data_IF_618873452417
#
_entry.id   IF_618873452417
#
_cell.length_a   1.000
_cell.length_b   1.000
_cell.length_c   1.000
_cell.angle_alpha   90.00
_cell.angle_beta   90.00
_cell.angle_gamma   90.00
#
_symmetry.space_group_name_H-M   'P 1'
#
loop_
_entity.id
_entity.type
_entity.pdbx_description
1 polymer ?
#
# COMPACT_ATOMS: atom_id res chain seq x y z
N UNK A 1 -15.64 -11.65 26.79
CA UNK A 1 -14.97 -10.74 26.11
C UNK A 1 -13.00 -10.96 26.63
N UNK A 2 -13.40 -11.66 25.21
CA UNK A 2 -11.09 -11.44 25.08
C UNK A 2 -10.69 -10.70 24.75
N UNK A 3 -10.03 -9.90 25.87
CA UNK A 3 -9.19 -9.35 25.16
C UNK A 3 -7.76 -9.82 24.98
N UNK A 4 -8.17 -10.31 23.99
CA UNK A 4 -6.35 -10.79 22.63
C UNK A 4 -5.47 -9.69 23.26
N UNK A 5 -4.61 -9.61 23.99
CA UNK A 5 -3.52 -8.72 24.58
C UNK A 5 -3.02 -8.33 22.90
N UNK A 6 -2.81 -6.77 22.84
CA UNK A 6 -2.69 -6.23 21.78
C UNK A 6 -1.33 -6.67 21.24
N UNK A 7 -0.26 -6.85 22.37
CA UNK A 7 1.20 -7.35 22.15
C UNK A 7 1.15 -8.43 21.56
N UNK A 8 -0.22 -9.52 21.24
CA UNK A 8 0.26 -10.89 20.84
C UNK A 8 -0.42 -10.67 19.35
N UNK A 9 -1.09 -9.65 19.49
CA UNK A 9 -1.68 -9.30 17.82
C UNK A 9 0.05 -8.52 17.46
N UNK A 10 0.29 -7.46 17.89
CA UNK A 10 1.57 -6.61 17.36
C UNK A 10 2.68 -7.98 17.43
N UNK A 11 2.84 -9.10 17.72
CA UNK A 11 4.01 -10.16 17.14
C UNK A 11 3.58 -10.77 16.27
N UNK A 12 2.39 -10.93 16.11
CA UNK A 12 2.18 -11.84 15.11
C UNK A 12 2.30 -11.32 13.76
N UNK A 13 1.57 -10.00 13.54
CA UNK A 13 1.95 -8.98 12.31
C UNK A 13 3.34 -8.83 12.27
N UNK A 14 4.17 -8.41 13.17
CA UNK A 14 5.68 -8.47 13.07
C UNK A 14 6.58 -10.02 12.04
N UNK A 15 6.02 -11.24 12.50
CA UNK A 15 6.48 -12.16 12.06
C UNK A 15 6.02 -12.76 10.98
N UNK A 16 4.65 -11.92 10.12
CA UNK A 16 4.00 -12.23 8.81
C UNK A 16 5.05 -11.52 7.95
N UNK A 17 5.28 -10.29 8.44
CA UNK A 17 5.93 -9.08 7.80
C UNK A 17 7.30 -9.36 7.48
N UNK A 18 7.93 -9.89 8.29
CA UNK A 18 9.47 -10.60 7.95
C UNK A 18 9.40 -11.92 7.50
N UNK A 19 8.70 -12.47 7.09
CA UNK A 19 8.41 -13.23 6.40
C UNK A 19 8.31 -13.04 4.76
N UNK A 20 7.54 -12.21 4.71
CA UNK A 20 7.23 -11.95 3.50
C UNK A 20 8.15 -11.02 2.99
N UNK A 21 8.96 -10.17 3.63
CA UNK A 21 10.23 -9.42 3.57
C UNK A 21 10.89 -10.04 3.08
N UNK A 22 11.54 -11.38 3.75
CA UNK A 22 12.75 -11.96 3.19
C UNK A 22 12.29 -12.93 1.70
N UNK A 23 11.16 -12.83 0.78
CA UNK A 23 10.85 -12.87 -0.52
C UNK A 23 10.71 -11.74 -0.99
N UNK A 24 10.07 -10.52 -0.35
CA UNK A 24 9.84 -9.92 -2.14
C UNK A 24 11.12 -8.75 -1.96
N UNK A 25 11.97 -8.70 -0.95
CA UNK A 25 12.91 -7.73 -1.06
C UNK A 25 13.89 -8.47 -2.20
N UNK A 26 14.64 -9.84 -2.36
CA UNK A 26 15.16 -9.98 -2.96
C UNK A 26 14.66 -10.16 -4.62
N UNK A 27 13.36 -9.73 -4.66
CA UNK A 27 12.87 -9.84 -5.82
C UNK A 27 12.09 -8.44 -6.37
N UNK A 28 12.95 -7.53 -4.99
CA UNK A 28 12.31 -5.95 -5.60
C UNK A 28 13.88 -6.27 -6.16
N UNK A 29 15.21 -6.40 -5.61
CA UNK A 29 16.53 -5.93 -6.24
C UNK A 29 16.68 -6.93 -7.34
N UNK A 30 16.31 -7.65 -7.75
CA UNK A 30 16.43 -8.41 -9.30
C UNK A 30 15.73 -7.44 -9.82
N UNK A 31 14.28 -6.89 -9.74
CA UNK A 31 14.03 -6.61 -10.80
C UNK A 31 14.04 -4.63 -10.79
N UNK A 32 14.58 -4.00 -9.68
CA UNK A 32 15.14 -2.69 -9.68
C UNK A 32 16.75 -2.73 -9.30
N UNK A 33 17.56 -3.21 -10.16
CA UNK A 33 19.10 -3.27 -9.53
C UNK A 33 19.79 -2.14 -9.07
N UNK A 34 19.87 -1.64 -10.39
CA UNK A 34 20.67 -0.26 -10.49
C UNK A 34 20.18 1.15 -8.88
N UNK A 35 18.74 0.88 -9.02
CA UNK A 35 18.23 1.60 -7.65
C UNK A 35 18.43 0.82 -6.56
N UNK A 36 18.43 -0.54 -6.18
CA UNK A 36 18.54 -1.01 -5.42
C UNK A 36 20.19 -0.56 -4.93
N UNK A 37 21.12 -0.84 -5.46
CA UNK A 37 22.28 -0.18 -5.63
C UNK A 37 22.75 0.96 -4.74
N UNK A 38 22.18 2.19 -5.31
CA UNK A 38 22.09 3.53 -4.60
C UNK A 38 21.64 2.99 -3.37
N UNK A 39 20.20 2.75 -3.10
CA UNK A 39 19.81 2.81 -1.61
C UNK A 39 20.42 2.05 -0.35
N UNK A 40 20.65 0.76 -1.02
CA UNK A 40 21.34 -0.53 -0.46
C UNK A 40 20.33 -1.45 0.39
N UNK A 41 20.17 -2.82 0.26
CA UNK A 41 19.58 -3.87 0.32
C UNK A 41 18.53 -3.26 2.15
N UNK A 42 19.37 -2.77 3.05
CA UNK A 42 18.36 -2.18 3.86
C UNK A 42 17.38 -1.08 3.65
N UNK A 43 17.79 0.09 3.14
CA UNK A 43 17.29 0.83 2.24
C UNK A 43 15.47 0.25 1.32
N UNK A 44 15.86 -0.78 0.55
CA UNK A 44 14.78 -1.46 0.11
C UNK A 44 14.10 -2.12 1.01
N UNK A 45 14.36 -3.02 1.99
CA UNK A 45 13.88 -3.46 3.26
C UNK A 45 12.90 -2.99 4.14
N UNK A 46 13.34 -1.57 4.22
CA UNK A 46 12.98 -0.02 5.04
C UNK A 46 11.72 0.13 4.35
N UNK A 47 11.69 0.25 3.08
CA UNK A 47 10.52 0.75 2.09
C UNK A 47 9.66 -0.02 2.12
N UNK A 48 10.07 -1.52 1.75
CA UNK A 48 9.26 -2.73 1.03
C UNK A 48 8.36 -2.73 2.52
N UNK A 49 8.76 -2.27 4.16
CA UNK A 49 7.88 -2.83 5.18
C UNK A 49 7.24 -0.99 5.28
N UNK A 50 7.38 -0.09 4.97
CA UNK A 50 6.73 1.03 4.39
C UNK A 50 5.10 0.98 3.62
N UNK A 51 5.87 0.34 2.69
CA UNK A 51 4.40 -0.25 1.83
C UNK A 51 3.87 -0.97 2.11
N UNK A 52 4.09 -2.23 2.92
CA UNK A 52 3.08 -3.50 3.46
C UNK A 52 2.23 -2.49 4.83
N UNK A 53 3.68 -1.84 5.50
CA UNK A 53 2.14 -1.12 6.48
C UNK A 53 1.41 0.15 6.19
N UNK A 54 1.41 0.64 5.31
CA UNK A 54 0.72 1.41 3.95
C UNK A 54 -0.32 0.87 3.21
N UNK A 55 -0.41 -0.41 3.06
CA UNK A 55 -1.00 -1.17 2.35
C UNK A 55 -2.56 -2.07 3.42
N UNK A 56 -1.50 -2.87 4.66
CA UNK A 56 -2.03 -3.01 5.70
C UNK A 56 -3.27 -2.22 6.44
N UNK A 57 -3.03 -0.82 6.15
CA UNK A 57 -3.56 0.35 6.97
C UNK A 57 -4.97 0.73 6.03
N UNK A 58 -4.45 0.32 4.74
CA UNK A 58 -5.82 0.85 3.58
C UNK A 58 -6.58 -0.41 2.70
N UNK A 59 -6.28 -1.88 3.35
CA UNK A 59 -6.71 -3.04 3.29
C UNK A 59 -6.53 -2.97 1.56
N UNK A 60 -5.31 -2.56 1.40
CA UNK A 60 -4.53 -3.21 -0.39
C UNK A 60 -4.11 -4.89 0.05
N UNK A 61 -4.99 -5.91 -0.23
CA UNK A 61 -4.71 -7.24 -0.52
C UNK A 61 -4.21 -7.75 -1.73
N UNK A 62 -4.10 -7.21 -2.04
CA UNK A 62 -3.46 -7.05 -3.86
C UNK A 62 -2.31 -7.38 -4.02
N UNK A 63 -1.37 -8.08 -4.44
CA UNK A 63 -0.22 -8.21 -4.86
C UNK A 63 0.19 -7.09 -6.11
N UNK A 64 -0.92 -7.07 -7.37
CA UNK A 64 -0.60 -5.59 -7.75
C UNK A 64 -0.33 -4.17 -7.20
N UNK A 65 -0.86 -4.01 -6.23
CA UNK A 65 -1.31 -2.80 -5.47
C UNK A 65 0.18 -2.67 -4.71
N UNK A 66 0.98 -3.55 -4.47
CA UNK A 66 2.50 -3.36 -3.52
C UNK A 66 3.30 -2.72 -5.23
N UNK A 67 3.26 -3.28 -5.80
CA UNK A 67 4.12 -3.00 -7.20
C UNK A 67 4.14 -1.88 -7.65
N UNK A 68 2.66 -1.51 -7.33
CA UNK A 68 2.25 0.06 -8.05
C UNK A 68 2.56 0.91 -7.23
N UNK A 69 2.33 0.69 -5.78
CA UNK A 69 2.91 1.86 -4.91
C UNK A 69 4.24 1.89 -5.07
N UNK A 70 4.80 0.68 -5.28
CA UNK A 70 6.52 0.68 -4.97
C UNK A 70 7.15 1.36 -6.21
N UNK A 71 7.06 1.11 -8.12
CA UNK A 71 6.70 1.98 -8.77
C UNK A 71 7.08 3.38 -8.84
N UNK A 72 5.46 3.66 -8.10
CA UNK A 72 5.70 5.22 -7.93
C UNK A 72 6.71 5.70 -6.37
N UNK A 73 7.06 5.11 -5.93
CA UNK A 73 7.74 5.33 -4.24
C UNK A 73 9.23 5.81 -4.96
N UNK A 74 9.25 4.83 -5.98
CA UNK A 74 10.99 5.08 -6.59
C UNK A 74 10.85 6.10 -7.00
N UNK A 75 10.03 6.57 -7.96
CA UNK A 75 9.55 7.76 -8.63
C UNK A 75 9.29 9.16 -7.78
N UNK A 76 9.02 8.96 -6.72
CA UNK A 76 8.09 10.21 -6.17
C UNK A 76 8.77 9.39 -4.38
N UNK A 77 9.52 10.01 -4.08
CA UNK A 77 9.92 9.72 -2.69
C UNK A 77 9.56 9.67 -1.24
N UNK A 78 8.50 11.07 -1.78
CA UNK A 78 7.73 11.74 -0.99
C UNK A 78 6.37 11.03 -1.04
N UNK A 79 5.95 10.55 -1.27
CA UNK A 79 4.60 9.78 -2.11
C UNK A 79 3.91 9.65 -0.51
N UNK A 80 3.99 8.66 -0.16
CA UNK A 80 3.30 8.55 1.14
C UNK A 80 3.48 9.24 2.54
N UNK A 81 4.59 10.16 2.60
CA UNK A 81 4.43 11.27 3.26
C UNK A 81 3.52 12.65 3.36
N UNK A 82 3.76 12.56 1.90
CA UNK A 82 2.85 13.71 1.77
C UNK A 82 1.29 13.44 1.37
N UNK A 83 0.87 12.57 1.92
CA UNK A 83 -0.32 12.90 1.84
C UNK A 83 -1.40 13.75 2.43
N UNK A 84 -2.59 14.68 1.74
CA UNK A 84 -3.56 15.01 2.02
C UNK A 84 -4.62 14.79 3.14
N UNK A 85 -5.46 15.70 3.65
CA UNK A 85 -6.20 15.06 4.46
C UNK A 85 -7.16 14.32 3.33
N UNK A 86 -7.45 14.98 2.42
CA UNK A 86 -8.47 14.57 1.29
C UNK A 86 -8.16 13.33 0.73
N UNK A 87 -6.87 12.92 0.72
CA UNK A 87 -6.26 11.31 -0.15
C UNK A 87 -5.99 10.23 0.92
N UNK A 88 -6.38 10.87 2.55
CA UNK A 88 -6.15 10.14 3.47
C UNK A 88 -7.69 9.82 3.63
N UNK A 89 -8.48 10.23 3.59
CA UNK A 89 -10.09 10.14 3.28
C UNK A 89 -10.47 9.18 2.30
N UNK A 90 -9.68 9.68 1.19
CA UNK A 90 -9.90 8.54 0.00
C UNK A 90 -9.59 7.39 0.07
N UNK A 91 -8.34 7.39 0.40
CA UNK A 91 -8.06 5.71 0.96
C UNK A 91 -8.36 4.72 1.88
N UNK A 92 -9.17 5.85 2.96
CA UNK A 92 -9.90 5.03 3.88
C UNK A 92 -11.23 4.38 3.84
N UNK A 93 -11.68 4.98 2.46
CA UNK A 93 -12.96 4.20 2.05
C UNK A 93 -12.94 2.94 1.21
N UNK A 94 -12.96 1.91 1.86
CA UNK A 94 -13.40 0.74 1.38
C UNK A 94 -14.73 0.74 0.10
N UNK A 95 -14.01 0.55 -1.39
CA UNK A 95 -14.53 -0.04 -2.28
C UNK A 95 -14.80 -0.87 -3.72
N UNK A 96 -15.12 -1.42 -4.49
CA UNK A 96 -14.88 -2.18 -5.66
C UNK A 96 -13.98 -2.27 -6.12
N UNK A 97 -12.82 -3.21 -6.72
CA UNK A 97 -11.72 -2.84 -7.19
C UNK A 97 -10.55 -2.43 -6.42
N UNK A 98 -10.03 -3.20 -5.57
CA UNK A 98 -8.28 -2.33 -4.79
C UNK A 98 -7.75 -1.70 -5.84
N UNK A 99 -7.18 -2.21 -6.91
CA UNK A 99 -6.09 -2.09 -7.66
C UNK A 99 -6.68 -0.87 -8.67
N UNK A 100 -7.81 -0.47 -8.85
CA UNK A 100 -8.35 0.35 -9.97
C UNK A 100 -8.30 1.87 -8.70
N UNK A 101 -9.03 1.37 -7.52
CA UNK A 101 -8.78 2.65 -6.73
C UNK A 101 -7.41 3.07 -6.50
N UNK A 102 -6.63 2.00 -6.15
CA UNK A 102 -4.62 2.57 -5.49
C UNK A 102 -4.71 3.38 -7.36
N UNK A 103 -5.00 2.94 -8.15
CA UNK A 103 -4.19 3.22 -9.70
C UNK A 103 -4.35 4.54 -9.67
N UNK A 104 -6.06 4.60 -9.46
CA UNK A 104 -6.37 6.33 -10.03
C UNK A 104 -6.02 7.08 -8.60
N UNK A 105 -5.88 6.92 -7.41
CA UNK A 105 -5.06 7.60 -6.31
C UNK A 105 -3.76 8.23 -6.77
N UNK A 106 -2.83 7.04 -7.15
CA UNK A 106 -1.64 7.54 -7.71
C UNK A 106 -1.48 8.40 -9.17
N UNK A 107 -2.41 8.55 -9.56
CA UNK A 107 -2.44 9.06 -10.89
C UNK A 107 -2.95 10.41 -10.81
N UNK A 108 -4.24 10.97 -9.49
CA UNK A 108 -4.06 11.90 -9.09
C UNK A 108 -3.39 12.63 -7.84
N UNK A 109 -2.77 11.97 -7.47
CA UNK A 109 -1.62 12.89 -6.41
C UNK A 109 -0.13 13.17 -7.67
N UNK A 110 0.24 12.23 -8.61
CA UNK A 110 0.98 12.63 -9.53
C UNK A 110 0.48 14.15 -10.65
N UNK A 111 -0.78 14.03 -10.17
CA UNK A 111 -1.28 15.57 -11.57
C UNK A 111 -1.68 16.57 -10.76
N UNK A 112 -1.25 16.43 -8.87
CA UNK A 112 -1.90 17.90 -8.28
C UNK A 112 -3.60 18.13 -8.38
N UNK A 113 -4.14 16.87 -8.90
CA UNK A 113 -5.90 16.93 -8.68
C UNK A 113 -6.24 16.18 -7.46
N UNK A 114 -6.99 16.69 -7.04
CA UNK A 114 -8.43 16.28 -5.71
C UNK A 114 -8.59 14.77 -6.27
N UNK A 115 -8.50 13.52 -5.67
CA UNK A 115 -8.63 12.47 -5.44
C UNK A 115 -10.40 11.94 -5.52
N UNK A 116 -10.93 11.82 -6.95
CA UNK A 116 -12.42 11.74 -7.18
C UNK A 116 -12.21 10.12 -6.79
N UNK A 117 -13.35 10.36 -5.68
CA UNK A 117 -13.88 8.48 -5.18
C UNK A 117 -15.26 8.24 -6.20
N UNK A 118 -15.00 7.66 -6.84
CA UNK A 118 -16.24 7.35 -7.69
C UNK A 118 -16.87 6.25 -6.90
N UNK A 119 -17.90 6.27 -6.22
CA UNK A 119 -18.87 5.10 -5.61
C UNK A 119 -19.00 4.06 -7.22
N UNK A 120 -18.60 3.04 -7.32
CA UNK A 120 -19.09 2.13 -8.22
C UNK A 120 -19.99 1.75 -6.99
N UNK A 121 -21.43 2.03 -7.97
CA UNK A 121 -22.42 1.56 -7.72
C UNK A 121 -22.73 -0.17 -8.17
N UNK A 122 -22.36 -0.91 -6.62
CA UNK A 122 -22.77 -2.30 -7.39
C UNK A 122 -24.21 -1.82 -6.56
N UNK A 123 -25.46 -1.94 -7.67
CA UNK A 123 -26.31 -1.94 -7.22
C UNK A 123 -26.82 -3.46 -6.57
N UNK A 124 -26.87 -2.90 -5.25
CA UNK A 124 -27.73 -3.95 -4.18
C UNK A 124 -28.98 -4.33 -5.24
N UNK A 125 -29.04 -4.58 -5.83
CA UNK A 125 -30.25 -5.67 -6.52
C UNK A 125 -30.76 -7.16 -4.85
N UNK A 126 -30.55 -6.73 -3.79
CA UNK A 126 -31.22 -7.09 -2.95
C UNK A 126 -32.45 -6.03 -2.15
N UNK A 127 -33.33 -5.98 -3.16
CA UNK A 127 -34.77 -5.53 -2.62
C UNK A 127 -35.86 -5.24 -3.88
N UNK A 128 -36.02 -6.68 -3.96
CA UNK A 128 -37.49 -6.51 -5.05
C UNK A 128 -38.00 -7.88 -5.36
#
# INVERSE_FOLDING_TARGET
MLVVSDRHYQATQSSAIESWLRITVPEVARRYPEWTQQIGIAGVEDLCREIEQFSARYEFDDEECFWKILERRIADPELLSSLTEFQIFALSRKGAAETLRLQRFLDDKTRGSPTVLIRLGFDSEEDQ
#
